data_IF_928209387339
#
_entry.id   IF_928209387339
#
_cell.length_a   1.000
_cell.length_b   1.000
_cell.length_c   1.000
_cell.angle_alpha   90.00
_cell.angle_beta   90.00
_cell.angle_gamma   90.00
#
_symmetry.space_group_name_H-M   'P 1'
#
loop_
_entity.id
_entity.type
_entity.pdbx_description
1 polymer ?
#
# COMPACT_ATOMS: atom_id res chain seq x y z
N UNK A 1 2.73 -10.67 -10.03
CA UNK A 1 1.10 -10.46 -9.52
C UNK A 1 0.72 -9.59 -10.79
N UNK A 2 -0.37 -10.03 -11.65
CA UNK A 2 -1.18 -8.87 -12.28
C UNK A 2 -2.82 -8.98 -11.85
N UNK A 3 -3.42 -8.52 -11.34
CA UNK A 3 -4.77 -8.39 -10.45
C UNK A 3 -5.60 -7.62 -11.64
N UNK A 4 -6.83 -8.28 -11.89
CA UNK A 4 -7.89 -8.19 -12.39
C UNK A 4 -9.10 -8.73 -12.43
N UNK A 5 -9.11 -9.23 -11.06
CA UNK A 5 -10.04 -9.56 -10.31
C UNK A 5 -10.44 -8.85 -8.97
N UNK A 6 -11.98 -8.12 -9.00
CA UNK A 6 -12.46 -7.77 -7.61
C UNK A 6 -12.91 -8.53 -6.67
N UNK A 7 -11.53 -8.32 -5.98
CA UNK A 7 -11.65 -9.51 -4.80
C UNK A 7 -12.46 -9.26 -3.53
N UNK A 8 -13.15 -8.14 -3.42
CA UNK A 8 -13.85 -7.75 -2.56
C UNK A 8 -15.40 -6.66 -3.08
N UNK A 9 -16.21 -6.69 -2.95
CA UNK A 9 -17.60 -6.27 -4.24
C UNK A 9 -17.35 -4.70 -3.53
N UNK A 10 -17.23 -4.39 -2.34
CA UNK A 10 -17.38 -2.93 -1.63
C UNK A 10 -16.20 -2.14 -1.68
N UNK A 11 -14.55 -2.57 -1.86
CA UNK A 11 -13.86 -1.87 -2.28
C UNK A 11 -13.29 -2.18 -3.53
N UNK A 12 -13.86 -1.29 -4.36
CA UNK A 12 -13.65 -0.76 -5.79
C UNK A 12 -13.07 0.27 -6.17
N UNK A 13 -12.19 0.54 -7.27
CA UNK A 13 -11.37 1.89 -7.95
C UNK A 13 -10.13 1.65 -6.69
N UNK A 14 -9.49 2.43 -6.42
CA UNK A 14 -8.09 3.00 -6.10
C UNK A 14 -7.90 2.02 -4.70
N UNK A 15 -9.57 1.50 -3.98
CA UNK A 15 -9.36 1.07 -2.81
C UNK A 15 -9.14 -0.52 -2.72
N UNK A 16 -9.37 -1.06 -4.43
CA UNK A 16 -9.15 -2.75 -4.27
C UNK A 16 -7.48 -3.25 -3.76
N UNK A 17 -6.88 -2.60 -4.19
CA UNK A 17 -5.14 -2.71 -3.44
C UNK A 17 -4.69 -3.53 -2.14
N UNK A 18 -5.81 -2.68 -1.33
CA UNK A 18 -5.68 -3.31 -0.47
C UNK A 18 -6.25 -4.70 0.29
N UNK A 19 -7.17 -5.11 -0.67
CA UNK A 19 -7.68 -6.48 -0.72
C UNK A 19 -6.42 -7.63 -1.52
N UNK A 20 -6.25 -7.21 -2.80
CA UNK A 20 -5.03 -7.88 -3.23
C UNK A 20 -3.59 -7.84 -2.82
N UNK A 21 -3.25 -6.75 -2.10
CA UNK A 21 -2.03 -6.63 -0.94
C UNK A 21 -1.73 -8.11 -0.05
N UNK A 22 -3.57 -7.83 0.83
CA UNK A 22 -3.59 -8.82 1.85
C UNK A 22 -3.32 -10.49 1.43
N UNK A 23 -4.33 -10.86 0.21
CA UNK A 23 -4.58 -11.79 -0.60
C UNK A 23 -3.04 -12.24 -1.13
N UNK A 24 -1.93 -11.44 -1.82
CA UNK A 24 -1.17 -11.50 -1.67
C UNK A 24 -0.28 -11.77 -0.88
N UNK A 25 -0.14 -11.38 0.47
CA UNK A 25 0.65 -11.42 1.89
C UNK A 25 0.23 -12.69 2.20
N UNK A 26 -1.02 -13.07 2.42
CA UNK A 26 -1.73 -14.86 2.77
C UNK A 26 -1.02 -15.74 2.32
N UNK A 27 -1.14 -16.04 0.69
CA UNK A 27 -0.87 -16.62 -0.39
C UNK A 27 0.75 -16.77 -0.87
N UNK A 28 1.41 -16.08 -0.14
CA UNK A 28 2.90 -16.15 -0.39
C UNK A 28 3.52 -15.61 1.24
N UNK A 29 3.34 -16.42 1.85
CA UNK A 29 4.19 -16.32 2.86
C UNK A 29 5.70 -16.17 2.99
N UNK A 30 6.34 -16.66 2.16
CA UNK A 30 7.40 -16.66 1.87
C UNK A 30 7.84 -15.62 1.40
N UNK A 31 7.50 -14.64 0.82
CA UNK A 31 7.69 -13.11 0.58
C UNK A 31 8.02 -12.32 1.55
N UNK A 32 8.81 -11.37 1.93
CA UNK A 32 9.29 -10.54 2.94
C UNK A 32 9.13 -9.75 2.67
N UNK A 33 8.48 -8.52 1.36
CA UNK A 33 7.75 -7.73 1.05
C UNK A 33 7.15 -7.63 -0.09
N UNK A 34 5.98 -7.22 -0.27
CA UNK A 34 5.13 -7.01 -1.10
C UNK A 34 5.41 -5.38 -1.74
N UNK A 35 5.46 -5.69 -3.01
CA UNK A 35 5.85 -4.30 -4.15
C UNK A 35 4.88 -3.78 -4.87
N UNK A 36 3.86 -3.03 -4.03
CA UNK A 36 2.82 -2.12 -4.57
C UNK A 36 3.22 -1.08 -6.04
N UNK A 37 2.80 -1.37 -7.40
CA UNK A 37 3.18 -0.98 -8.44
C UNK A 37 1.22 -0.44 -8.84
N UNK A 38 1.20 0.75 -8.60
CA UNK A 38 -0.24 1.48 -9.32
C UNK A 38 0.02 1.22 -11.44
N UNK A 39 -0.85 0.74 -12.09
CA UNK A 39 -1.09 0.62 -13.26
C UNK A 39 -0.27 1.70 -14.45
N UNK A 40 -0.50 2.81 -13.67
CA UNK A 40 0.14 4.36 -14.44
C UNK A 40 1.21 4.24 -14.09
N UNK A 41 2.27 3.87 -13.36
CA UNK A 41 3.57 4.33 -12.50
C UNK A 41 4.24 3.05 -13.80
N UNK A 42 5.41 3.46 -14.28
CA UNK A 42 6.73 2.63 -14.94
C UNK A 42 8.17 2.79 -14.64
N UNK A 43 8.44 1.82 -14.51
CA UNK A 43 9.98 1.76 -14.26
C UNK A 43 10.67 2.28 -15.53
N UNK A 44 11.95 3.29 -15.07
CA UNK A 44 12.33 4.22 -15.85
C UNK A 44 14.08 3.95 -15.62
N UNK A 45 14.32 3.34 -14.83
CA UNK A 45 15.50 3.19 -14.15
C UNK A 45 15.76 1.48 -14.02
N UNK A 46 16.33 1.08 -15.40
CA UNK A 46 16.51 -0.66 -15.49
C UNK A 46 17.95 -1.08 -14.36
N UNK A 47 18.46 -0.44 -14.01
CA UNK A 47 19.66 -0.93 -13.53
C UNK A 47 19.82 -0.53 -11.50
N UNK A 48 19.18 0.65 -11.17
CA UNK A 48 18.01 0.71 -10.04
C UNK A 48 17.89 -0.47 -9.04
N UNK A 49 18.62 -0.32 -8.11
CA UNK A 49 18.20 -1.97 -6.72
C UNK A 49 17.61 -1.41 -5.84
N UNK A 50 16.58 -1.61 -5.53
CA UNK A 50 16.03 -1.23 -3.77
C UNK A 50 17.11 -1.38 -2.95
N UNK A 51 17.06 -0.93 -2.31
CA UNK A 51 18.00 -0.98 -0.98
C UNK A 51 17.80 -1.18 0.21
N UNK A 52 17.19 -2.67 0.37
CA UNK A 52 15.87 -2.81 1.03
C UNK A 52 17.05 -3.16 2.39
N UNK A 53 18.23 -3.57 2.55
CA UNK A 53 18.92 -3.49 3.31
C UNK A 53 18.67 -2.14 4.59
N UNK A 54 17.86 -1.18 3.59
CA UNK A 54 18.13 0.18 4.32
C UNK A 54 16.48 0.40 5.23
N UNK A 55 16.06 -0.54 4.75
CA UNK A 55 14.37 -0.44 5.48
C UNK A 55 14.04 -2.22 6.32
N UNK A 56 15.55 -2.44 6.71
CA UNK A 56 15.24 -3.74 7.37
C UNK A 56 14.57 -3.63 8.60
N UNK A 57 14.80 -2.43 9.33
CA UNK A 57 13.73 -1.60 10.56
C UNK A 57 12.65 -1.20 10.10
N UNK A 58 11.96 -1.51 9.04
CA UNK A 58 10.76 -1.06 8.75
C UNK A 58 9.60 -2.06 8.11
N UNK A 59 8.77 -1.47 8.24
CA UNK A 59 7.27 -2.43 7.31
C UNK A 59 6.66 -1.49 6.51
N UNK A 60 7.16 -0.34 6.33
CA UNK A 60 5.97 0.20 5.72
C UNK A 60 7.06 1.36 4.41
N UNK A 61 7.44 1.71 3.22
CA UNK A 61 8.16 2.52 2.68
C UNK A 61 7.37 2.79 1.80
N UNK A 62 7.04 4.22 1.66
CA UNK A 62 6.25 5.22 0.77
C UNK A 62 7.48 6.42 0.02
N UNK A 63 7.51 6.88 -1.39
CA UNK A 63 7.88 7.99 -1.68
C UNK A 63 6.84 9.22 -0.88
N UNK A 64 7.71 10.04 0.26
CA UNK A 64 6.96 11.30 0.72
C UNK A 64 8.15 12.62 1.19
N UNK A 65 7.17 13.08 2.34
CA UNK A 65 8.23 14.11 2.96
C UNK A 65 7.83 14.15 4.07
N UNK A 66 8.48 14.05 5.28
CA UNK A 66 7.75 13.61 6.99
C UNK A 66 7.53 15.46 6.87
N UNK A 67 8.10 16.06 6.65
CA UNK A 67 7.06 17.31 7.27
C UNK A 67 5.32 17.63 6.53
N UNK A 68 5.24 17.21 5.50
CA UNK A 68 4.28 17.51 4.61
C UNK A 68 3.32 16.52 5.36
N UNK A 69 3.66 15.22 5.73
CA UNK A 69 2.55 14.14 6.13
C UNK A 69 2.85 14.52 7.64
N UNK A 70 3.34 15.01 8.69
CA UNK A 70 3.19 14.90 9.94
C UNK A 70 2.83 16.81 10.27
N UNK A 71 3.55 17.41 9.74
CA UNK A 71 3.26 18.70 9.86
C UNK A 71 1.85 19.78 9.17
N UNK A 72 1.77 19.57 8.00
CA UNK A 72 1.22 20.33 7.31
C UNK A 72 0.04 19.34 6.80
N UNK A 73 -0.01 17.82 7.10
CA UNK A 73 -0.96 17.21 6.72
C UNK A 73 -1.53 17.49 5.12
N UNK A 74 -0.73 17.48 4.24
CA UNK A 74 -1.02 17.70 2.64
C UNK A 74 -1.20 16.02 2.72
N UNK A 75 -2.25 16.21 1.40
CA UNK A 75 -2.66 14.67 1.36
C UNK A 75 -1.93 14.41 -0.11
N UNK A 76 -0.80 15.33 -0.72
CA UNK A 76 0.04 14.68 -1.62
C UNK A 76 1.52 14.69 -0.72
N UNK A 77 1.75 14.69 0.16
CA UNK A 77 2.37 15.19 0.98
C UNK A 77 3.41 13.42 0.94
N UNK A 78 2.60 12.34 0.86
CA UNK A 78 3.16 10.84 0.52
C UNK A 78 2.50 10.51 -1.07
N UNK A 79 2.96 9.55 -1.66
CA UNK A 79 2.71 8.65 -3.01
C UNK A 79 1.81 7.26 -2.37
N UNK A 80 0.99 6.46 -2.94
CA UNK A 80 0.64 5.39 -2.62
C UNK A 80 0.25 4.25 -3.57
N UNK A 81 0.49 4.96 -4.64
CA UNK A 81 0.80 4.39 -5.72
C UNK A 81 2.15 3.42 -6.13
N UNK A 82 3.00 3.73 -5.46
CA UNK A 82 4.10 2.50 -5.04
C UNK A 82 4.48 2.96 -3.97
N UNK A 83 4.72 1.65 -3.53
CA UNK A 83 4.67 1.24 -1.81
C UNK A 83 5.17 0.00 -1.95
N UNK A 84 6.23 -0.45 -0.43
CA UNK A 84 7.04 -1.72 -0.35
C UNK A 84 6.02 -1.63 0.69
N UNK A 85 5.36 -2.70 0.99
CA UNK A 85 4.89 -3.17 2.40
C UNK A 85 5.64 -4.72 2.99
N UNK A 86 5.58 -4.97 4.62
CA UNK A 86 6.14 -6.05 4.81
C UNK A 86 5.92 -7.05 4.61
N UNK A 87 5.63 -8.15 4.86
CA UNK A 87 4.63 -9.77 4.82
C UNK A 87 4.58 -10.00 6.35
N UNK A 88 4.37 -9.31 6.93
CA UNK A 88 4.12 -9.23 8.72
C UNK A 88 2.76 -8.85 9.46
N UNK A 89 2.54 -9.31 10.73
CA UNK A 89 1.82 -9.20 11.28
C UNK A 89 1.12 -7.98 11.44
N UNK A 90 2.24 -6.74 11.84
CA UNK A 90 2.03 -5.29 11.91
C UNK A 90 1.15 -4.98 10.70
N UNK A 91 2.06 -5.43 9.29
CA UNK A 91 1.09 -4.87 7.90
C UNK A 91 -0.04 -5.58 7.79
N UNK A 92 -0.78 -6.51 8.09
CA UNK A 92 -2.21 -7.17 8.48
C UNK A 92 -2.77 -6.12 8.94
N UNK A 93 -2.62 -5.49 10.33
CA UNK A 93 -3.24 -4.73 11.27
C UNK A 93 -3.43 -3.24 10.68
N UNK A 94 -2.11 -2.75 9.67
CA UNK A 94 -1.94 -1.69 8.95
C UNK A 94 -3.21 -1.60 8.24
N UNK A 95 -3.39 -2.65 7.26
CA UNK A 95 -4.34 -2.58 6.27
C UNK A 95 -5.59 -2.54 7.09
N UNK A 96 -5.99 -3.40 7.81
CA UNK A 96 -7.10 -3.47 8.88
C UNK A 96 -7.45 -2.53 9.01
N UNK A 97 -7.07 -1.31 9.89
CA UNK A 97 -7.34 0.04 9.77
C UNK A 97 -7.49 0.89 8.80
N UNK A 98 -6.81 1.04 7.53
CA UNK A 98 -6.71 1.55 6.88
C UNK A 98 -7.97 1.08 5.96
N UNK A 99 -8.12 -0.01 5.49
CA UNK A 99 -9.95 -0.25 5.14
C UNK A 99 -11.10 0.55 5.40
N UNK A 100 -11.10 0.68 7.10
CA UNK A 100 -12.12 1.53 7.73
C UNK A 100 -12.42 2.89 6.64
N UNK A 101 -11.33 3.57 6.68
CA UNK A 101 -11.70 4.64 5.45
C UNK A 101 -11.87 4.26 4.10
N UNK A 102 -12.21 3.50 3.99
CA UNK A 102 -12.63 2.57 2.82
C UNK A 102 -14.28 2.73 2.70
N UNK A 103 -15.02 2.21 1.51
CA UNK A 103 -15.96 1.91 0.98
C UNK A 103 -16.86 0.57 1.82
N UNK A 104 -16.25 -0.25 3.13
CA UNK A 104 -16.36 -0.83 3.70
C UNK A 104 -16.67 0.11 4.76
N UNK A 105 -16.13 1.14 5.40
CA UNK A 105 -16.51 1.78 6.46
C UNK A 105 -18.06 2.35 6.83
N UNK A 106 -18.58 2.41 7.81
CA UNK A 106 -19.59 3.56 8.13
C UNK A 106 -19.44 5.01 7.92
N UNK A 107 -18.50 5.09 8.01
CA UNK A 107 -18.38 6.67 7.49
C UNK A 107 -17.59 6.68 6.51
N UNK A 108 -17.48 6.19 5.27
CA UNK A 108 -16.82 6.46 3.79
C UNK A 108 -17.45 7.70 3.33
N UNK A 109 -18.55 8.01 3.32
CA UNK A 109 -19.24 9.37 2.69
C UNK A 109 -18.98 10.70 3.57
N UNK A 110 -17.87 10.41 4.65
CA UNK A 110 -17.45 11.54 5.43
C UNK A 110 -16.09 11.55 4.91
N UNK A 111 -15.32 10.66 4.82
CA UNK A 111 -13.99 11.02 4.28
C UNK A 111 -13.69 11.55 2.80
N UNK A 112 -14.48 11.60 1.84
CA UNK A 112 -14.33 12.42 0.88
C UNK A 112 -14.82 13.79 0.91
#
# INVERSE_FOLDING_TARGET
>A
FYNNVLLQPKMFGYWAKYAAIRAAMVAHPEAEWIWWVDSDAAITDMDFKLPLEKYKTHNLVVHGWPHLVYEKRSWTGLNAGVLLIRNCQWSMDLLARWIKFGPQGPDYEKWG
#
